data_IF_125561932616
#
_entry.id   IF_125561932616
#
_cell.length_a   1.000
_cell.length_b   1.000
_cell.length_c   1.000
_cell.angle_alpha   90.00
_cell.angle_beta   90.00
_cell.angle_gamma   90.00
#
_symmetry.space_group_name_H-M   'P 1'
#
loop_
_entity.id
_entity.type
_entity.pdbx_description
1 polymer ?
#
# COMPACT_ATOMS: atom_id res chain seq x y z
N UNK A 1 17.74 6.62 3.02
CA UNK A 1 16.72 7.76 1.59
C UNK A 1 16.99 9.02 2.29
N UNK A 2 17.76 9.79 2.18
CA UNK A 2 18.29 11.29 2.64
C UNK A 2 19.11 11.15 1.23
N UNK A 3 18.93 11.79 0.31
CA UNK A 3 19.62 12.08 -0.59
C UNK A 3 19.61 13.52 -1.15
N UNK A 4 20.21 14.81 -0.18
CA UNK A 4 19.42 16.02 -0.84
C UNK A 4 20.01 16.57 -2.59
N UNK A 5 21.12 16.00 -3.18
CA UNK A 5 21.46 16.08 -4.58
C UNK A 5 20.23 15.17 -5.38
N UNK A 6 19.22 14.17 -5.17
CA UNK A 6 18.28 13.56 -6.08
C UNK A 6 17.29 14.30 -6.55
N UNK A 7 17.75 14.78 -7.78
CA UNK A 7 17.00 15.27 -9.29
C UNK A 7 15.52 14.75 -9.70
N UNK A 8 15.77 13.40 -8.79
CA UNK A 8 14.48 12.83 -10.06
C UNK A 8 13.25 12.89 -9.35
N UNK A 9 12.35 12.85 -10.41
CA UNK A 9 10.90 13.15 -9.30
C UNK A 9 10.63 12.59 -8.50
N UNK A 10 9.47 13.37 -7.19
CA UNK A 10 9.01 12.79 -6.17
C UNK A 10 10.14 12.07 -5.34
N UNK A 11 11.56 12.90 -5.61
CA UNK A 11 12.51 12.23 -4.85
C UNK A 11 12.95 13.29 -3.61
N UNK A 12 12.80 13.45 -2.53
CA UNK A 12 13.37 14.28 -1.35
C UNK A 12 13.73 13.58 0.11
N UNK A 13 13.29 14.47 0.71
CA UNK A 13 13.75 14.32 2.27
C UNK A 13 11.94 13.79 3.02
N UNK A 14 11.82 13.01 3.28
CA UNK A 14 10.19 12.44 3.90
C UNK A 14 10.45 13.72 5.08
N UNK A 15 9.54 14.02 5.65
CA UNK A 15 9.22 15.26 6.86
C UNK A 15 8.71 14.31 7.43
N UNK A 16 9.40 13.82 8.85
CA UNK A 16 8.31 13.09 10.06
C UNK A 16 8.50 13.87 11.49
N UNK A 17 7.54 13.86 12.15
CA UNK A 17 7.82 14.43 13.63
C UNK A 17 9.20 14.13 14.35
N UNK A 18 9.20 14.77 15.05
CA UNK A 18 10.59 14.53 16.21
C UNK A 18 10.42 13.66 17.22
N UNK A 19 11.38 12.72 17.91
CA UNK A 19 11.01 12.08 18.66
C UNK A 19 10.44 13.08 20.15
N UNK A 20 10.37 13.85 20.28
CA UNK A 20 9.47 14.93 21.47
C UNK A 20 8.41 15.04 21.38
N UNK A 21 8.00 15.04 19.92
CA UNK A 21 6.40 15.77 19.88
C UNK A 21 5.82 14.09 19.22
N UNK A 22 6.38 12.64 19.38
CA UNK A 22 6.12 11.68 18.38
C UNK A 22 7.21 10.81 18.86
N UNK A 23 7.35 10.05 19.66
CA UNK A 23 8.17 9.35 20.42
C UNK A 23 8.25 7.77 19.25
N UNK A 24 9.30 7.95 19.12
CA UNK A 24 9.82 6.30 18.20
C UNK A 24 8.72 6.25 16.79
N UNK A 25 7.79 7.52 16.47
CA UNK A 25 6.83 7.02 15.27
C UNK A 25 7.88 7.29 14.03
N UNK A 26 8.83 7.75 14.10
CA UNK A 26 9.36 8.06 12.50
C UNK A 26 10.65 6.59 12.83
N UNK A 27 11.00 6.33 13.42
CA UNK A 27 11.80 4.95 13.58
C UNK A 27 11.03 3.48 13.69
N UNK A 28 9.60 3.56 14.19
CA UNK A 28 8.35 2.31 13.85
C UNK A 28 8.28 2.01 12.34
N UNK A 29 7.76 3.72 11.85
CA UNK A 29 6.99 3.78 10.58
C UNK A 29 8.41 3.54 9.51
N UNK A 30 9.67 3.67 9.35
CA UNK A 30 10.65 3.39 8.59
C UNK A 30 11.80 2.17 9.00
N UNK A 31 11.02 1.41 10.04
CA UNK A 31 11.34 0.09 9.95
C UNK A 31 10.58 -0.90 9.71
N UNK A 32 8.96 -0.70 9.60
CA UNK A 32 8.13 -1.29 8.89
C UNK A 32 8.08 -1.23 7.23
N UNK A 33 8.17 -0.14 6.68
CA UNK A 33 8.90 0.28 5.54
C UNK A 33 10.08 -0.63 4.85
N UNK A 34 10.89 -1.15 5.75
CA UNK A 34 12.16 -1.30 5.08
C UNK A 34 11.94 -2.58 5.36
N UNK A 35 11.25 -3.60 6.33
CA UNK A 35 10.69 -4.81 6.35
C UNK A 35 10.33 -4.97 5.05
N UNK A 36 8.73 -4.68 4.77
CA UNK A 36 8.17 -4.52 3.96
C UNK A 36 8.84 -4.18 2.34
N UNK A 37 9.37 -3.84 2.46
CA UNK A 37 10.45 -3.45 1.07
C UNK A 37 11.42 -4.40 0.78
N UNK A 38 12.38 -4.91 2.03
CA UNK A 38 13.23 -6.36 1.72
C UNK A 38 12.93 -7.58 1.73
N UNK A 39 11.81 -7.60 2.38
CA UNK A 39 11.26 -9.18 2.85
C UNK A 39 9.84 -9.03 2.04
N UNK A 40 9.21 -8.78 1.45
CA UNK A 40 7.41 -9.07 0.79
C UNK A 40 7.78 -8.82 -0.52
N UNK A 41 8.32 -7.05 -1.00
CA UNK A 41 7.63 -6.27 -2.04
C UNK A 41 8.75 -7.35 -3.30
N UNK A 42 10.26 -8.09 -2.47
CA UNK A 42 11.06 -8.93 -3.72
C UNK A 42 10.12 -10.03 -3.93
N UNK A 43 9.57 -10.83 -3.32
CA UNK A 43 8.86 -11.84 -3.16
C UNK A 43 7.82 -12.18 -4.25
N UNK A 44 6.97 -10.98 -3.76
CA UNK A 44 5.60 -10.82 -4.57
C UNK A 44 5.90 -10.07 -5.88
N UNK A 45 7.25 -9.27 -6.44
CA UNK A 45 7.54 -9.24 -7.76
C UNK A 45 8.06 -10.00 -8.58
N UNK A 46 9.25 -10.76 -8.15
CA UNK A 46 8.88 -12.34 -8.34
C UNK A 46 8.38 -13.35 -9.01
N UNK A 47 7.14 -13.04 -7.82
CA UNK A 47 5.92 -13.94 -8.15
C UNK A 47 5.08 -13.54 -9.64
N UNK A 48 4.90 -12.30 -9.35
CA UNK A 48 4.18 -10.93 -10.45
C UNK A 48 4.94 -11.49 -11.86
N UNK A 49 6.50 -11.37 -11.80
CA UNK A 49 7.03 -11.34 -13.55
C UNK A 49 6.90 -12.46 -13.62
N UNK A 50 7.23 -14.11 -12.59
CA UNK A 50 7.22 -15.46 -13.20
C UNK A 50 5.29 -15.79 -13.63
N UNK A 51 4.31 -15.35 -13.48
CA UNK A 51 3.22 -15.17 -13.77
C UNK A 51 2.66 -14.53 -15.27
N UNK A 52 3.56 -13.19 -15.49
CA UNK A 52 3.50 -12.61 -16.43
C UNK A 52 4.86 -13.16 -17.64
N UNK A 53 5.17 -14.03 -17.75
CA UNK A 53 6.23 -14.68 -18.30
C UNK A 53 7.20 -13.59 -18.50
N UNK A 54 7.75 -12.89 -17.72
CA UNK A 54 8.82 -11.93 -17.97
C UNK A 54 10.14 -12.64 -17.68
N UNK A 55 11.14 -11.86 -18.41
CA UNK A 55 12.65 -12.17 -18.30
C UNK A 55 13.07 -12.10 -16.85
N UNK A 56 13.72 -13.24 -16.45
CA UNK A 56 14.14 -13.55 -15.39
C UNK A 56 14.97 -12.03 -14.36
N UNK A 57 14.47 -11.86 -13.09
CA UNK A 57 15.14 -10.54 -12.50
C UNK A 57 14.76 -9.40 -13.73
N UNK A 58 13.51 -9.04 -14.01
CA UNK A 58 13.00 -7.88 -14.05
C UNK A 58 12.39 -7.40 -13.33
N UNK A 59 11.70 -7.65 -12.69
CA UNK A 59 11.28 -6.31 -11.32
C UNK A 59 12.62 -6.56 -10.25
N UNK A 60 13.25 -7.01 -10.09
CA UNK A 60 14.30 -6.32 -9.15
C UNK A 60 15.62 -5.42 -9.82
N UNK A 61 15.36 -5.38 -11.13
CA UNK A 61 16.52 -5.04 -12.30
C UNK A 61 15.63 -3.10 -11.95
N UNK A 62 13.70 -3.17 -12.51
CA UNK A 62 13.03 -2.33 -12.07
C UNK A 62 12.63 -1.66 -11.54
N UNK A 63 12.96 -2.17 -10.03
CA UNK A 63 12.36 -1.94 -8.95
C UNK A 63 13.36 -1.46 -7.67
N UNK A 64 14.83 -0.64 -8.15
CA UNK A 64 15.82 -0.84 -7.60
C UNK A 64 16.27 0.99 -7.96
N UNK A 65 16.51 1.43 -7.19
CA UNK A 65 15.50 1.86 -5.77
C UNK A 65 13.86 1.93 -5.97
N UNK A 66 13.16 1.27 -5.42
CA UNK A 66 11.51 1.45 -5.76
C UNK A 66 11.12 2.70 -5.32
N UNK A 67 10.27 3.68 -5.96
CA UNK A 67 9.07 4.59 -5.22
C UNK A 67 8.16 4.24 -3.94
N UNK A 68 8.81 4.63 -2.64
CA UNK A 68 7.49 3.98 -2.23
C UNK A 68 6.70 5.35 -1.89
N UNK A 69 5.80 5.14 -1.57
CA UNK A 69 4.71 6.38 -1.34
C UNK A 69 3.86 5.80 -0.18
N UNK A 70 4.37 5.51 1.18
CA UNK A 70 3.73 5.06 2.33
C UNK A 70 2.46 6.11 2.98
N UNK A 71 1.19 5.66 3.58
CA UNK A 71 0.75 6.69 4.45
C UNK A 71 0.30 6.41 5.39
N UNK A 72 -0.37 7.37 6.67
CA UNK A 72 -0.50 6.49 8.23
C UNK A 72 -2.07 7.35 8.43
N UNK A 73 -3.25 6.54 7.56
CA UNK A 73 -4.46 7.09 7.58
C UNK A 73 -5.07 6.89 9.44
N UNK A 74 -5.52 7.77 9.73
CA UNK A 74 -6.88 7.69 10.75
C UNK A 74 -7.94 7.77 10.37
N UNK A 75 -9.09 6.88 10.67
CA UNK A 75 -10.06 6.75 10.69
C UNK A 75 -10.68 7.50 12.31
N UNK A 76 -11.73 8.58 11.98
CA UNK A 76 -11.81 8.44 13.88
C UNK A 76 -13.48 7.44 13.81
N UNK A 77 -13.73 7.07 15.35
CA UNK A 77 -14.88 6.49 15.68
C UNK A 77 -16.18 6.83 15.06
N UNK A 78 -15.76 8.31 15.12
CA UNK A 78 -16.81 9.88 14.17
C UNK A 78 -17.50 8.74 12.72
N UNK A 79 -16.47 7.92 12.18
CA UNK A 79 -17.00 7.54 11.03
C UNK A 79 -15.80 8.68 9.96
N UNK A 80 -15.63 8.05 9.02
CA UNK A 80 -15.18 8.60 7.99
C UNK A 80 -15.40 7.76 6.34
N UNK A 81 -14.90 8.07 5.54
CA UNK A 81 -14.56 7.77 3.76
C UNK A 81 -13.62 7.88 2.80
N UNK A 82 -13.00 7.34 1.79
CA UNK A 82 -12.81 7.53 1.01
C UNK A 82 -13.13 7.31 -0.57
N UNK A 83 -13.58 7.61 -1.39
CA UNK A 83 -14.49 7.99 -2.50
C UNK A 83 -13.31 6.96 -3.19
N UNK A 84 -14.72 6.26 -4.07
CA UNK A 84 -14.01 5.34 -5.62
C UNK A 84 -13.01 5.83 -6.39
N UNK A 85 -11.94 5.05 -6.05
CA UNK A 85 -10.60 4.91 -6.86
C UNK A 85 -9.98 3.87 -6.80
N UNK A 86 -8.83 4.36 -7.58
CA UNK A 86 -7.67 3.05 -8.47
C UNK A 86 -6.45 3.67 -7.72
N UNK A 87 -5.51 2.54 -7.15
CA UNK A 87 -4.46 3.20 -7.17
C UNK A 87 -3.47 3.43 -7.99
N UNK A 88 -2.76 4.30 -8.39
CA UNK A 88 -1.94 4.89 -9.92
C UNK A 88 -0.49 3.84 -9.48
N UNK A 89 0.04 3.08 -8.65
CA UNK A 89 1.13 2.32 -8.33
C UNK A 89 1.25 0.81 -9.24
N UNK A 90 2.21 -0.14 -8.61
CA UNK A 90 2.25 -1.49 -8.88
C UNK A 90 1.34 -2.28 -8.37
N UNK A 91 1.07 -1.86 -7.06
CA UNK A 91 0.81 -2.69 -6.32
C UNK A 91 0.40 -1.98 -4.56
N UNK A 92 -0.09 -2.00 -3.99
CA UNK A 92 -0.36 -1.80 -2.57
C UNK A 92 -0.30 -2.56 -1.49
N UNK A 93 0.56 -2.60 -0.34
CA UNK A 93 0.64 -3.82 0.58
C UNK A 93 0.04 -2.87 1.90
N UNK A 94 -1.68 -2.90 2.04
CA UNK A 94 -1.94 -2.33 3.48
C UNK A 94 -2.09 -3.64 4.92
N UNK A 95 -1.55 -3.18 5.93
CA UNK A 95 -1.66 -3.37 6.96
C UNK A 95 -2.85 -2.38 7.36
N UNK A 96 -3.49 -3.44 7.91
CA UNK A 96 -4.75 -2.58 8.56
C UNK A 96 -5.03 -3.42 10.07
N UNK A 97 -5.56 -2.92 10.75
CA UNK A 97 -5.90 -3.49 11.76
C UNK A 97 -6.79 -4.50 12.09
N UNK A 98 -6.93 -5.58 12.66
CA UNK A 98 -8.77 -6.43 12.91
C UNK A 98 -9.34 -5.63 13.77
N UNK A 99 -10.09 -5.84 13.09
CA UNK A 99 -11.38 -4.59 13.13
C UNK A 99 -13.00 -5.72 13.01
N UNK A 100 -13.63 -5.14 14.59
CA UNK A 100 -15.27 -5.61 13.62
C UNK A 100 -16.07 -5.29 12.33
N UNK A 101 -15.14 -4.20 11.97
CA UNK A 101 -16.25 -3.68 11.30
C UNK A 101 -15.48 -3.13 10.12
N UNK A 102 -15.29 -4.00 8.97
CA UNK A 102 -14.90 -3.90 7.73
C UNK A 102 -15.21 -2.76 6.74
N UNK A 103 -14.52 -2.04 6.83
CA UNK A 103 -13.76 -0.62 6.34
C UNK A 103 -13.83 -0.37 5.13
N UNK A 104 -12.77 -1.24 4.08
CA UNK A 104 -12.29 -1.54 3.16
C UNK A 104 -13.40 -2.27 2.34
N UNK A 105 -13.61 -1.50 0.95
CA UNK A 105 -14.63 -2.56 -0.05
C UNK A 105 -13.71 -2.45 -1.24
N UNK A 106 -13.99 -3.22 -1.99
CA UNK A 106 -13.75 -3.59 -3.34
C UNK A 106 -15.25 -3.47 -4.40
N UNK A 107 -14.65 -3.48 -5.24
CA UNK A 107 -15.40 -3.39 -6.02
C UNK A 107 -15.47 -4.69 -7.29
N UNK A 108 -16.56 -5.82 -6.98
CA UNK A 108 -15.79 -7.24 -7.55
C UNK A 108 -17.68 -7.95 -8.55
N UNK A 109 -17.52 -7.54 -9.63
CA UNK A 109 -19.28 -8.96 -9.92
C UNK A 109 -20.04 -7.79 -10.05
N UNK A 110 -19.72 -6.73 -10.27
CA UNK A 110 -21.05 -5.61 -10.08
C UNK A 110 -21.24 -5.00 -8.82
N UNK A 111 -20.78 -5.16 -7.81
CA UNK A 111 -21.14 -4.97 -6.50
C UNK A 111 -20.04 -4.69 -5.74
N UNK A 112 -19.97 -3.63 -4.29
CA UNK A 112 -19.33 -3.87 -3.59
C UNK A 112 -19.02 -4.72 -2.19
N UNK A 113 -17.55 -5.21 -2.30
CA UNK A 113 -17.35 -6.54 -1.28
C UNK A 113 -16.79 -5.42 -0.32
N UNK A 114 -17.09 -6.57 0.75
CA UNK A 114 -16.33 -6.20 2.11
C UNK A 114 -15.12 -6.91 1.86
N UNK A 115 -13.95 -5.95 2.16
CA UNK A 115 -12.34 -7.11 2.11
C UNK A 115 -12.24 -7.59 3.83
N UNK A 116 -11.92 -8.12 3.68
CA UNK A 116 -11.13 -8.81 5.12
C UNK A 116 -10.24 -8.36 5.94
N UNK A 117 -10.61 -8.14 7.30
CA UNK A 117 -9.66 -7.54 8.24
C UNK A 117 -9.34 -8.76 9.02
N UNK A 118 -7.95 -9.40 8.82
CA UNK A 118 -7.55 -11.11 8.89
C UNK A 118 -6.36 -10.61 10.04
N UNK A 119 -6.50 -10.83 11.27
CA UNK A 119 -5.01 -11.04 11.69
C UNK A 119 -3.57 -11.67 10.89
N UNK A 120 -2.39 -11.21 11.42
CA UNK A 120 -1.27 -11.66 10.69
C UNK A 120 -1.44 -11.35 9.05
N UNK A 121 -1.68 -10.57 8.75
CA UNK A 121 -2.05 -10.65 7.04
C UNK A 121 -2.11 -8.93 6.32
N UNK A 122 -1.61 -9.04 5.17
CA UNK A 122 -1.22 -8.07 4.65
C UNK A 122 -2.89 -8.28 3.26
N UNK A 123 -3.22 -6.86 2.86
CA UNK A 123 -4.44 -6.88 2.02
C UNK A 123 -3.23 -6.23 0.32
N UNK A 124 -3.53 -7.05 -0.14
CA UNK A 124 -2.40 -6.25 -1.70
C UNK A 124 -3.72 -5.79 -2.67
N UNK A 125 -3.30 -4.48 -2.95
CA UNK A 125 -4.24 -4.03 -3.90
C UNK A 125 -3.39 -3.82 -5.06
N UNK A 126 -3.74 -4.16 -6.64
CA UNK A 126 -3.14 -3.89 -7.56
C UNK A 126 -3.24 -3.27 -8.35
N UNK A 127 -2.64 -2.00 -8.85
CA UNK A 127 -2.54 -0.62 -9.19
C UNK A 127 -2.21 -0.57 -11.20
N UNK A 128 -2.41 0.78 -11.63
CA UNK A 128 -3.08 1.08 -12.73
C UNK A 128 -1.95 0.75 -13.51
N UNK A 129 -0.44 0.93 -12.68
CA UNK A 129 0.89 0.34 -13.71
C UNK A 129 0.77 -1.02 -13.72
N UNK A 130 0.68 -1.56 -12.86
CA UNK A 130 0.61 -3.50 -13.08
C UNK A 130 -0.54 -3.74 -14.39
N UNK A 131 -1.55 -3.40 -14.45
CA UNK A 131 -2.61 -3.27 -15.11
C UNK A 131 -1.94 -3.36 -16.78
N UNK A 132 -1.42 -1.71 -16.56
CA UNK A 132 -0.68 -1.34 -18.12
C UNK A 132 0.21 -2.20 -18.57
N UNK A 133 0.99 -2.35 -17.90
CA UNK A 133 2.00 -3.39 -17.81
C UNK A 133 1.40 -4.93 -18.51
N UNK A 134 1.07 -5.44 -17.34
CA UNK A 134 -0.44 -6.77 -18.14
C UNK A 134 -0.66 -6.50 -19.26
N UNK A 135 -1.06 -6.08 -19.78
CA UNK A 135 -1.84 -5.59 -20.88
C UNK A 135 -3.24 -6.28 -20.55
N UNK A 136 -3.99 -5.53 -19.49
CA UNK A 136 -5.02 -5.83 -18.77
C UNK A 136 -5.28 -6.94 -18.23
N UNK A 137 -4.32 -8.13 -17.94
CA UNK A 137 -4.29 -9.88 -17.47
C UNK A 137 -4.44 -9.03 -15.65
N UNK A 138 -4.07 -8.34 -14.99
CA UNK A 138 -4.19 -7.95 -14.08
C UNK A 138 -4.83 -6.62 -13.97
N UNK A 139 -6.56 -6.56 -12.87
CA UNK A 139 -6.97 -5.22 -13.34
C UNK A 139 -6.63 -4.43 -11.66
N UNK A 140 -6.56 -3.39 -11.91
CA UNK A 140 -6.74 -2.25 -11.01
C UNK A 140 -7.70 -2.33 -10.14
N UNK A 141 -8.25 -2.45 -9.27
CA UNK A 141 -9.01 -3.15 -8.56
C UNK A 141 -9.43 -1.62 -7.92
N UNK A 142 -10.74 -1.09 -8.57
CA UNK A 142 -11.73 -0.28 -7.44
C UNK A 142 -12.02 -0.10 -6.34
N UNK A 143 -11.94 0.71 -5.53
CA UNK A 143 -11.82 0.32 -4.06
C UNK A 143 -12.59 1.58 -3.07
N UNK A 144 -13.15 1.65 -2.32
CA UNK A 144 -13.26 2.56 -1.07
C UNK A 144 -13.28 2.18 -0.27
N UNK A 145 -13.17 3.51 0.87
CA UNK A 145 -13.40 3.27 2.51
C UNK A 145 -14.49 3.86 2.86
N UNK A 146 -15.36 2.88 3.51
CA UNK A 146 -16.67 3.52 4.47
C UNK A 146 -16.35 3.02 5.99
N UNK A 147 -15.71 3.46 6.33
CA UNK A 147 -15.74 3.96 7.96
C UNK A 147 -17.22 4.29 8.88
N UNK A 148 -17.42 3.31 10.54
CA UNK A 148 -18.88 3.66 10.43
C UNK A 148 -18.74 2.85 12.00
N UNK A 149 -17.44 2.37 12.15
CA UNK A 149 -17.43 1.40 13.52
C UNK A 149 -17.12 2.17 14.91
N UNK A 150 -17.66 2.01 15.92
CA UNK A 150 -17.08 3.05 17.32
C UNK A 150 -16.40 2.84 17.70
N UNK A 151 -15.32 1.91 17.01
CA UNK A 151 -13.62 2.17 17.40
C UNK A 151 -12.76 3.29 16.32
N UNK A 152 -11.52 3.64 16.64
CA UNK A 152 -11.18 3.80 15.60
C UNK A 152 -10.06 3.33 14.72
N UNK A 153 -9.76 3.67 13.49
CA UNK A 153 -8.63 2.77 12.72
C UNK A 153 -7.75 3.28 12.07
N UNK A 154 -6.46 2.33 12.27
CA UNK A 154 -5.13 2.72 11.40
C UNK A 154 -4.87 2.01 10.31
N UNK A 155 -4.74 2.49 9.74
CA UNK A 155 -4.62 2.56 7.76
C UNK A 155 -3.36 2.83 7.22
N UNK A 156 -2.43 1.30 7.17
CA UNK A 156 -1.18 1.84 6.34
C UNK A 156 -1.10 1.52 5.10
N UNK A 157 -1.52 2.02 4.45
CA UNK A 157 -1.57 1.61 3.02
C UNK A 157 0.13 1.93 2.30
#
# INVERSE_FOLDING_TARGET
>A
IENEGDRRPFAGRTRLPDDALAPGFARSLLALQATVVNEVVPQLGTALADLLDMEEGWFPRHFSPPTVLQRVIRYPSTGGTAGKHTDNGFFTLLLQEELPTRSLQVWFGGRWMPAPSLPDSLVVNLGDMLQALSDDRFRSTPHRVVHSGPAERISLP
#
